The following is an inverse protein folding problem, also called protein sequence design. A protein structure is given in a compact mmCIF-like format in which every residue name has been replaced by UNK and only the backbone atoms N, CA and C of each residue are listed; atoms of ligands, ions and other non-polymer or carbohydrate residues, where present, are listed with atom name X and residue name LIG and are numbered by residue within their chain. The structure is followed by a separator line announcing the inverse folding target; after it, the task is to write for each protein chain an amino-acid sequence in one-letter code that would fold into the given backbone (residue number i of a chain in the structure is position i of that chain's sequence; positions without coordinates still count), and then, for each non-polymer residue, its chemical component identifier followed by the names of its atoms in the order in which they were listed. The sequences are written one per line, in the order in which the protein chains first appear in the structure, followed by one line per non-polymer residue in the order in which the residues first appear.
data_IF_706005507248
#
_entry.id   IF_706005507248
#
_cell.length_a   1.000
_cell.length_b   1.000
_cell.length_c   1.000
_cell.angle_alpha   90.00
_cell.angle_beta   90.00
_cell.angle_gamma   90.00
#
_symmetry.space_group_name_H-M   'P 1'
#
loop_
_entity.id
_entity.type
_entity.pdbx_description
1 polymer ?
#
# COMPACT_ATOMS: atom_id res chain seq x y z
N UNK A 1 25.26 9.77 13.82
CA UNK A 1 24.59 8.54 13.83
C UNK A 1 25.35 7.99 12.30
N UNK A 2 25.88 7.37 12.53
CA UNK A 2 25.87 6.68 10.53
C UNK A 2 24.94 5.78 10.21
N UNK A 3 25.19 5.90 8.81
CA UNK A 3 23.87 4.93 8.23
C UNK A 3 24.01 3.46 9.09
N UNK A 4 25.25 2.83 8.99
CA UNK A 4 25.80 1.78 9.21
C UNK A 4 25.06 1.51 10.93
N UNK A 5 25.60 2.57 11.78
CA UNK A 5 24.81 2.24 12.88
C UNK A 5 23.65 2.25 13.40
N UNK A 6 22.61 3.51 12.32
CA UNK A 6 21.34 2.52 12.73
C UNK A 6 20.91 1.79 11.61
N UNK A 7 21.93 0.74 10.75
CA UNK A 7 21.19 -0.49 10.69
C UNK A 7 21.40 -1.14 11.57
N UNK A 8 22.50 -1.67 12.68
CA UNK A 8 22.35 -2.09 13.42
C UNK A 8 21.47 -2.32 14.71
N UNK A 9 21.13 -0.81 14.45
CA UNK A 9 20.41 -0.56 16.03
C UNK A 9 19.15 -1.01 15.71
N UNK A 10 18.74 -0.61 14.00
CA UNK A 10 17.42 -1.48 14.07
C UNK A 10 17.44 -2.68 13.88
N UNK A 11 18.02 -3.63 13.33
CA UNK A 11 18.06 -4.84 13.42
C UNK A 11 18.24 -5.29 15.11
N UNK A 12 19.25 -4.76 15.81
CA UNK A 12 18.99 -5.44 17.36
C UNK A 12 17.63 -5.50 18.01
N UNK A 13 16.39 -4.95 17.24
CA UNK A 13 15.58 -5.30 17.45
C UNK A 13 14.84 -4.79 18.98
N UNK A 14 15.45 -3.38 19.30
CA UNK A 14 15.32 -2.90 20.32
C UNK A 14 14.19 -2.15 20.29
N UNK A 15 13.44 -1.72 21.36
CA UNK A 15 12.47 -1.29 21.39
C UNK A 15 12.38 0.23 21.01
N UNK A 16 13.58 1.31 21.97
CA UNK A 16 13.94 2.46 21.90
C UNK A 16 15.21 2.02 22.25
N UNK A 17 15.83 3.92 21.80
CA UNK A 17 17.13 3.95 22.13
C UNK A 17 16.96 5.23 22.46
N UNK A 18 18.14 5.67 22.90
CA UNK A 18 18.55 7.35 23.86
C UNK A 18 19.36 7.48 22.99
N UNK A 19 18.83 9.10 22.39
CA UNK A 19 19.93 9.63 21.44
C UNK A 19 20.10 11.04 22.03
N UNK A 20 21.54 11.28 22.71
CA UNK A 20 22.11 12.46 23.24
C UNK A 20 21.97 14.00 22.03
N UNK A 21 21.08 15.09 22.07
CA UNK A 21 21.43 15.83 21.15
C UNK A 21 21.96 16.72 22.17
N UNK A 22 22.47 18.01 21.31
CA UNK A 22 23.32 18.79 22.10
C UNK A 22 22.69 19.35 23.59
N UNK A 23 21.45 19.54 23.23
CA UNK A 23 20.41 19.98 23.84
C UNK A 23 19.40 19.24 25.15
N UNK A 24 19.22 18.11 24.66
CA UNK A 24 18.69 17.45 25.47
C UNK A 24 18.75 15.47 25.07
N UNK A 25 18.53 14.76 26.15
CA UNK A 25 18.46 13.50 25.64
C UNK A 25 17.07 13.47 24.95
N UNK A 26 16.86 12.70 23.79
CA UNK A 26 15.66 12.18 22.93
C UNK A 26 15.53 10.54 23.06
N UNK A 27 14.47 10.10 23.52
CA UNK A 27 13.82 8.44 23.07
C UNK A 27 13.17 8.40 21.93
N UNK A 28 13.90 7.98 21.40
CA UNK A 28 13.54 7.41 20.08
C UNK A 28 13.10 5.78 19.71
N UNK A 29 11.59 5.89 19.74
CA UNK A 29 10.79 4.20 19.43
C UNK A 29 11.22 3.36 18.43
N UNK A 30 11.18 2.32 18.42
CA UNK A 30 11.15 1.47 17.37
C UNK A 30 9.51 1.16 16.67
N UNK A 31 9.57 0.56 15.38
CA UNK A 31 8.33 -0.10 14.97
C UNK A 31 8.98 -1.12 15.05
N UNK A 32 9.82 -1.81 15.20
CA UNK A 32 10.19 -3.23 15.82
C UNK A 32 10.26 -4.35 13.89
N UNK A 33 10.25 -3.49 13.24
CA UNK A 33 11.40 -4.06 11.50
C UNK A 33 11.86 -4.09 11.57
N UNK A 34 12.30 -5.61 11.12
CA UNK A 34 14.14 -5.88 11.33
C UNK A 34 14.06 -6.68 9.50
N UNK A 35 15.65 -6.77 9.31
CA UNK A 35 15.79 -7.40 8.34
C UNK A 35 15.43 -9.27 8.78
N UNK A 36 15.50 -9.86 7.81
CA UNK A 36 15.54 -11.35 7.89
C UNK A 36 16.65 -11.68 8.04
N UNK A 37 17.53 -11.49 7.58
CA UNK A 37 19.03 -11.91 7.16
C UNK A 37 20.00 -11.71 8.59
N UNK A 38 19.72 -10.78 9.28
CA UNK A 38 20.24 -10.64 10.78
C UNK A 38 19.85 -11.75 11.45
N UNK A 39 18.61 -12.87 11.28
CA UNK A 39 18.28 -13.97 12.15
C UNK A 39 18.44 -15.13 11.37
N UNK A 40 17.92 -15.21 10.28
CA UNK A 40 18.10 -16.67 9.58
C UNK A 40 19.54 -16.31 8.34
N UNK A 41 20.03 -17.47 8.42
CA UNK A 41 21.03 -17.76 7.46
C UNK A 41 20.64 -18.53 6.11
N UNK A 42 19.67 -17.39 5.42
CA UNK A 42 18.86 -17.70 4.18
C UNK A 42 18.60 -16.54 3.25
N UNK A 43 18.29 -16.70 1.90
CA UNK A 43 17.89 -15.71 0.87
C UNK A 43 15.98 -15.57 1.54
N UNK A 44 16.20 -14.55 1.96
CA UNK A 44 14.45 -13.74 2.19
C UNK A 44 13.90 -14.09 0.94
N UNK A 45 14.51 -13.93 -0.55
CA UNK A 45 13.13 -14.02 -1.20
C UNK A 45 12.89 -15.45 -1.87
N UNK A 46 13.37 -16.49 -1.40
CA UNK A 46 13.67 -17.88 -1.33
C UNK A 46 12.04 -18.21 -0.37
N UNK A 47 11.71 -17.21 0.87
CA UNK A 47 11.04 -17.40 1.61
C UNK A 47 9.33 -16.43 1.11
N UNK A 48 9.49 -16.06 -0.09
CA UNK A 48 8.95 -15.25 -0.44
C UNK A 48 8.91 -13.80 0.01
N UNK A 49 10.04 -13.05 1.05
CA UNK A 49 10.02 -12.20 1.41
C UNK A 49 10.78 -11.13 1.25
N UNK A 50 9.98 -9.69 0.85
CA UNK A 50 10.78 -9.25 0.04
C UNK A 50 11.11 -7.54 0.87
N UNK A 51 10.14 -7.60 1.91
CA UNK A 51 10.46 -6.56 3.11
C UNK A 51 10.96 -6.59 4.29
N UNK A 52 11.23 -5.57 5.11
CA UNK A 52 11.39 -5.89 6.46
C UNK A 52 10.09 -6.83 7.02
N UNK A 53 10.36 -7.33 8.72
CA UNK A 53 9.54 -7.79 9.24
C UNK A 53 9.29 -7.81 10.79
N UNK A 54 8.29 -8.08 10.97
CA UNK A 54 7.89 -7.91 12.35
C UNK A 54 8.52 -8.75 13.09
N UNK A 55 9.55 -8.07 13.96
CA UNK A 55 10.71 -8.87 15.11
C UNK A 55 9.35 -9.57 16.05
N UNK A 56 8.43 -9.37 16.65
CA UNK A 56 7.58 -9.95 17.80
C UNK A 56 7.09 -11.65 17.17
N UNK A 57 6.73 -11.58 15.71
CA UNK A 57 6.29 -12.59 15.21
C UNK A 57 7.58 -13.50 15.23
N UNK A 58 8.59 -12.72 14.79
CA UNK A 58 9.48 -13.61 14.43
C UNK A 58 10.17 -14.22 15.43
N UNK A 59 10.33 -13.47 16.45
CA UNK A 59 10.92 -14.20 17.68
C UNK A 59 9.80 -15.30 17.87
N UNK A 60 8.75 -15.15 18.10
CA UNK A 60 7.70 -16.36 18.80
C UNK A 60 8.52 -17.75 17.65
N UNK A 61 8.13 -17.34 15.99
CA UNK A 61 8.26 -18.26 15.21
C UNK A 61 10.09 -18.95 15.51
N UNK A 62 10.55 -18.09 15.94
CA UNK A 62 12.04 -18.80 16.12
C UNK A 62 11.99 -19.58 17.74
N UNK A 63 11.18 -19.24 18.83
CA UNK A 63 11.09 -19.87 20.02
C UNK A 63 10.49 -21.43 19.70
N UNK A 64 8.63 -21.21 18.88
CA UNK A 64 8.50 -22.81 18.11
C UNK A 64 8.91 -23.43 17.39
N UNK A 65 10.42 -23.40 16.75
CA UNK A 65 10.78 -23.70 15.92
C UNK A 65 12.39 -23.79 16.01
N UNK A 66 13.16 -24.22 17.17
CA UNK A 66 14.44 -24.03 17.28
C UNK A 66 15.35 -24.85 15.65
N UNK A 67 14.78 -25.93 15.06
CA UNK A 67 15.25 -26.47 13.48
C UNK A 67 15.22 -25.11 12.90
N UNK A 68 15.94 -24.95 11.81
CA UNK A 68 16.41 -24.42 10.71
C UNK A 68 15.56 -24.10 9.67
N UNK A 69 15.34 -25.75 8.75
CA UNK A 69 14.09 -25.73 8.16
C UNK A 69 12.95 -25.76 8.56
N UNK A 70 12.71 -26.36 9.62
CA UNK A 70 11.41 -26.41 10.33
C UNK A 70 10.84 -24.57 10.83
N UNK A 71 11.81 -23.73 10.63
CA UNK A 71 11.90 -22.23 11.09
C UNK A 71 11.88 -21.49 9.16
N UNK A 72 12.55 -22.59 8.68
CA UNK A 72 12.29 -22.12 6.93
C UNK A 72 10.35 -21.81 6.51
N UNK A 73 9.98 -23.41 7.10
CA UNK A 73 8.45 -23.76 6.80
C UNK A 73 7.40 -22.75 7.52
N UNK A 74 7.82 -22.55 8.63
CA UNK A 74 6.97 -21.60 9.40
C UNK A 74 6.47 -20.33 8.76
N UNK A 75 8.14 -19.57 8.80
CA UNK A 75 8.21 -18.65 8.13
C UNK A 75 7.20 -18.48 6.44
N UNK A 76 7.46 -19.39 5.91
CA UNK A 76 6.93 -19.48 4.60
C UNK A 76 5.09 -19.81 5.17
N UNK A 77 4.44 -20.16 5.72
CA UNK A 77 3.36 -20.25 5.97
C UNK A 77 2.77 -18.98 6.96
N UNK A 78 3.43 -18.44 7.62
CA UNK A 78 3.21 -16.99 8.33
C UNK A 78 3.71 -15.75 7.47
N UNK A 79 4.34 -15.54 6.35
CA UNK A 79 4.46 -14.13 5.52
C UNK A 79 3.70 -13.46 6.31
N UNK A 80 2.22 -13.06 6.29
CA UNK A 80 1.32 -12.61 6.02
C UNK A 80 1.48 -11.84 7.63
N UNK A 81 1.85 -12.44 8.20
CA UNK A 81 1.91 -11.71 9.80
C UNK A 81 3.07 -11.38 9.73
N UNK A 82 3.88 -11.91 9.42
CA UNK A 82 5.31 -11.49 9.73
C UNK A 82 5.79 -9.95 8.70
N UNK A 83 4.42 -9.82 7.57
CA UNK A 83 4.51 -8.74 6.73
C UNK A 83 3.55 -7.70 6.91
N UNK A 84 3.03 -7.31 8.00
CA UNK A 84 1.66 -6.45 8.49
C UNK A 84 1.19 -5.90 7.21
N UNK A 85 0.07 -6.07 6.68
CA UNK A 85 -0.66 -5.21 5.53
C UNK A 85 -1.04 -4.18 6.04
N UNK A 86 -1.20 -3.78 7.79
CA UNK A 86 -2.25 -3.10 8.58
C UNK A 86 -1.26 -2.15 9.52
N UNK A 87 -1.61 -1.29 9.94
CA UNK A 87 -1.02 -0.21 11.03
C UNK A 87 -0.84 -1.05 12.31
N UNK A 88 0.61 -1.37 12.76
CA UNK A 88 0.68 -1.98 13.91
C UNK A 88 0.65 -0.82 15.21
N UNK A 89 0.70 -0.60 16.33
CA UNK A 89 0.23 -0.71 17.66
C UNK A 89 1.86 -0.12 17.94
N UNK A 90 2.96 -0.50 17.43
CA UNK A 90 4.35 -0.24 17.41
C UNK A 90 4.56 1.41 16.58
N UNK A 91 3.84 0.84 15.20
CA UNK A 91 3.87 1.96 13.94
C UNK A 91 3.38 3.43 14.53
N UNK A 92 2.06 3.30 14.74
CA UNK A 92 1.27 4.25 15.54
C UNK A 92 2.40 5.18 16.76
N UNK A 93 3.03 4.67 17.64
CA UNK A 93 4.21 5.01 18.86
C UNK A 93 5.24 5.24 18.42
N UNK A 94 5.19 5.42 17.35
CA UNK A 94 6.72 5.20 16.51
C UNK A 94 6.44 6.43 15.64
N UNK A 95 5.58 6.82 15.00
CA UNK A 95 4.96 7.82 13.84
C UNK A 95 4.80 8.88 14.70
N UNK A 96 3.90 8.68 16.17
CA UNK A 96 3.83 10.11 16.71
C UNK A 96 4.97 10.72 17.48
N UNK A 97 5.70 9.48 18.56
CA UNK A 97 7.36 10.11 18.74
C UNK A 97 8.31 10.53 17.98
N UNK A 98 7.95 10.12 16.51
CA UNK A 98 9.38 11.06 15.65
C UNK A 98 8.58 12.31 14.98
N UNK A 99 7.04 12.96 15.14
CA UNK A 99 6.13 13.75 15.04
C UNK A 99 6.83 15.08 16.15
N UNK A 100 6.95 14.54 17.63
CA UNK A 100 6.93 14.96 18.52
C UNK A 100 8.01 15.59 18.71
N UNK A 101 9.42 14.76 17.80
CA UNK A 101 10.39 15.28 17.94
C UNK A 101 11.01 16.40 16.68
N UNK A 102 10.16 16.59 15.98
CA UNK A 102 10.20 17.49 14.64
C UNK A 102 10.39 18.71 15.38
N UNK A 103 9.40 19.12 16.33
CA UNK A 103 9.40 20.20 16.79
C UNK A 103 10.72 20.80 17.53
N UNK A 104 11.63 19.57 17.91
CA UNK A 104 12.90 19.56 18.27
C UNK A 104 14.00 19.79 17.00
N UNK A 105 13.83 19.86 15.91
CA UNK A 105 14.31 19.81 15.09
C UNK A 105 15.53 18.37 14.73
N UNK A 106 14.94 17.31 15.24
CA UNK A 106 15.32 16.55 14.96
C UNK A 106 14.43 15.53 13.99
N UNK A 107 14.94 14.73 12.77
CA UNK A 107 14.01 14.55 11.58
C UNK A 107 14.15 15.71 10.72
N UNK A 108 13.17 15.14 9.71
CA UNK A 108 13.14 16.24 8.39
C UNK A 108 11.60 15.82 8.20
N UNK A 109 10.92 16.99 7.81
CA UNK A 109 9.95 17.50 6.89
C UNK A 109 9.95 16.45 5.43
N UNK A 110 8.47 15.79 5.52
CA UNK A 110 8.65 15.01 3.78
C UNK A 110 7.60 16.26 3.00
N UNK A 111 8.28 16.73 1.92
CA UNK A 111 8.01 17.12 1.08
C UNK A 111 6.97 16.71 -0.14
N UNK A 112 5.38 17.35 0.38
CA UNK A 112 4.34 16.86 0.24
C UNK A 112 4.45 17.16 -1.54
N UNK A 113 5.00 17.95 -2.45
CA UNK A 113 5.00 18.07 -3.89
C UNK A 113 5.91 17.13 -4.42
N UNK A 114 6.90 16.15 -3.92
CA UNK A 114 8.01 15.23 -4.11
C UNK A 114 6.73 14.24 -5.07
N UNK A 115 7.05 13.32 -5.75
CA UNK A 115 6.84 12.10 -6.35
C UNK A 115 7.43 11.54 -5.54
N UNK A 116 7.99 10.98 -4.79
CA UNK A 116 8.88 10.15 -3.87
C UNK A 116 7.78 10.02 -2.75
N UNK A 117 6.45 10.95 -2.46
CA UNK A 117 5.58 11.28 -1.53
C UNK A 117 4.51 11.02 -1.97
N UNK A 118 4.27 11.57 -3.30
CA UNK A 118 2.97 11.62 -4.00
C UNK A 118 2.86 10.76 -5.07
N UNK A 119 2.18 9.58 -5.06
CA UNK A 119 1.85 8.46 -5.11
C UNK A 119 0.80 9.18 -6.95
N UNK A 120 1.33 8.53 -8.23
CA UNK A 120 0.51 8.75 -9.45
C UNK A 120 -0.31 7.33 -9.92
N UNK A 121 -1.82 7.84 -9.98
CA UNK A 121 -2.74 6.61 -10.17
C UNK A 121 -2.34 6.60 -12.04
N UNK A 122 -1.73 5.10 -12.12
CA UNK A 122 -1.92 4.60 -13.62
C UNK A 122 -3.82 4.56 -14.14
N UNK A 123 -3.82 4.53 -15.56
CA UNK A 123 -5.04 4.25 -15.88
C UNK A 123 -5.04 3.00 -15.73
N UNK A 124 -5.01 1.59 -15.91
CA UNK A 124 -4.69 0.50 -15.34
C UNK A 124 -5.51 0.43 -13.61
N UNK A 125 -5.07 1.06 -12.74
CA UNK A 125 -5.77 1.36 -11.62
C UNK A 125 -7.09 1.94 -10.92
N UNK A 126 -7.17 2.59 -11.94
CA UNK A 126 -8.48 3.70 -12.00
C UNK A 126 -9.33 2.69 -12.85
N UNK A 127 -9.00 2.03 -13.98
CA UNK A 127 -10.19 0.70 -14.51
C UNK A 127 -10.47 -0.42 -13.82
N UNK A 128 -9.24 -1.16 -13.11
CA UNK A 128 -9.75 -1.63 -11.93
C UNK A 128 -10.97 -1.32 -10.90
N UNK A 129 -10.56 -0.06 -10.65
CA UNK A 129 -11.64 0.76 -9.78
C UNK A 129 -12.93 0.64 -10.28
N UNK A 130 -13.04 0.58 -11.66
CA UNK A 130 -14.37 0.96 -11.90
C UNK A 130 -14.56 -0.55 -12.60
N UNK A 131 -13.95 -1.55 -12.74
CA UNK A 131 -14.06 -2.77 -12.83
C UNK A 131 -14.90 -3.40 -11.69
N UNK A 132 -14.46 -3.08 -10.40
CA UNK A 132 -14.76 -3.68 -9.18
C UNK A 132 -16.11 -3.02 -8.59
N UNK A 133 -16.43 -1.76 -8.83
CA UNK A 133 -17.64 -0.94 -8.74
C UNK A 133 -18.82 -1.94 -9.54
N UNK A 134 -18.10 -1.95 -10.95
CA UNK A 134 -19.61 -3.41 -11.88
C UNK A 134 -19.50 -4.35 -11.46
N UNK A 135 -18.18 -4.99 -11.05
CA UNK A 135 -18.86 -6.56 -10.08
C UNK A 135 -19.66 -6.03 -8.86
N UNK A 136 -19.44 -5.36 -8.15
CA UNK A 136 -20.48 -5.14 -6.77
C UNK A 136 -21.59 -5.35 -7.68
N UNK A 137 -22.05 -4.40 -8.75
CA UNK A 137 -23.41 -4.08 -9.02
C UNK A 137 -24.04 -5.44 -9.66
N UNK A 138 -23.14 -6.08 -10.12
CA UNK A 138 -23.10 -7.19 -10.62
C UNK A 138 -23.47 -8.54 -9.67
N UNK A 139 -23.15 -8.48 -8.49
CA UNK A 139 -23.27 -9.60 -7.50
C UNK A 139 -24.14 -9.02 -6.71
N UNK A 140 -24.54 -8.03 -6.58
CA UNK A 140 -25.97 -7.56 -5.80
C UNK A 140 -27.26 -7.86 -6.86
N UNK A 141 -26.97 -7.91 -8.16
CA UNK A 141 -28.35 -8.49 -9.42
C UNK A 141 -28.49 -9.59 -8.78
N UNK A 142 -27.13 -10.36 -9.44
CA UNK A 142 -27.34 -12.38 -8.86
C UNK A 142 -27.58 -12.64 -7.88
N UNK A 143 -27.56 -12.01 -6.36
CA UNK A 143 -27.95 -12.15 -5.45
C UNK A 143 -29.43 -11.40 -5.30
N UNK A 144 -29.96 -10.65 -5.42
CA UNK A 144 -31.23 -10.42 -5.90
C UNK A 144 -32.28 -11.51 -6.79
N UNK A 145 -31.78 -11.75 -7.80
CA UNK A 145 -32.21 -13.21 -8.69
C UNK A 145 -32.22 -14.06 -8.15
N UNK A 146 -31.36 -14.64 -7.51
CA UNK A 146 -30.94 -15.60 -6.55
C UNK A 146 -32.14 -15.86 -5.00
N UNK A 147 -32.51 -14.82 -4.92
CA UNK A 147 -33.66 -14.58 -4.24
C UNK A 147 -35.45 -14.92 -4.64
N UNK A 148 -35.24 -14.46 -5.91
CA UNK A 148 -36.69 -14.10 -6.41
C UNK A 148 -37.03 -15.54 -7.43
N UNK A 149 -35.70 -16.15 -8.21
CA UNK A 149 -36.41 -17.41 -9.23
C UNK A 149 -36.31 -18.68 -8.13
N UNK A 150 -37.17 -19.44 -8.44
CA UNK A 150 -37.19 -20.66 -8.47
C UNK A 150 -35.84 -21.73 -8.92
N UNK A 151 -35.12 -22.06 -7.90
CA UNK A 151 -33.71 -22.80 -8.08
C UNK A 151 -33.76 -23.75 -8.99
N UNK A 152 -35.41 -24.77 -9.52
CA UNK A 152 -35.13 -25.89 -10.25
C UNK A 152 -34.92 -24.89 -11.79
N UNK A 153 -33.36 -25.69 -12.02
CA UNK A 153 -33.22 -25.33 -13.79
C UNK A 153 -32.24 -24.41 -13.62
N UNK A 154 -32.12 -23.51 -13.10
CA UNK A 154 -31.19 -22.12 -13.17
C UNK A 154 -29.87 -22.75 -13.41
N UNK A 155 -29.37 -21.88 -14.73
CA UNK A 155 -27.71 -22.19 -14.80
C UNK A 155 -27.20 -20.98 -14.86
N UNK A 156 -25.58 -21.21 -14.01
CA UNK A 156 -25.02 -19.55 -13.94
C UNK A 156 -24.90 -18.58 -15.04
N UNK A 157 -25.14 -19.17 -16.07
CA UNK A 157 -25.36 -18.47 -17.71
C UNK A 157 -26.11 -17.26 -17.55
N UNK A 158 -27.65 -17.75 -16.56
CA UNK A 158 -29.02 -17.12 -16.97
C UNK A 158 -28.80 -16.31 -15.68
N UNK A 159 -28.48 -16.45 -14.84
CA UNK A 159 -27.88 -15.55 -13.61
C UNK A 159 -26.98 -14.17 -13.83
N UNK A 160 -25.98 -14.39 -14.43
CA UNK A 160 -25.24 -13.59 -14.54
C UNK A 160 -25.20 -12.49 -15.86
N UNK A 161 -25.13 -11.27 -15.64
CA UNK A 161 -25.77 -9.66 -16.34
C UNK A 161 -24.52 -9.21 -16.81
N UNK A 162 -23.52 -9.23 -17.61
CA UNK A 162 -22.53 -8.62 -17.97
C UNK A 162 -22.47 -6.67 -18.11
N UNK A 163 -23.82 -6.69 -18.19
CA UNK A 163 -24.56 -5.16 -18.47
C UNK A 163 -24.40 -4.07 -17.39
N UNK A 164 -23.78 -4.39 -16.04
CA UNK A 164 -23.29 -3.96 -15.06
C UNK A 164 -21.93 -3.55 -15.15
N UNK A 165 -21.21 -4.33 -15.63
CA UNK A 165 -20.37 -3.93 -15.70
C UNK A 165 -19.55 -3.50 -16.74
N UNK A 166 -19.94 -3.58 -18.01
CA UNK A 166 -19.81 -2.78 -19.36
C UNK A 166 -20.40 -1.45 -19.23
N UNK A 167 -21.76 -1.27 -18.44
CA UNK A 167 -22.40 0.31 -17.80
C UNK A 167 -21.18 1.07 -17.08
N UNK A 168 -20.50 0.55 -16.20
CA UNK A 168 -19.24 0.71 -15.14
C UNK A 168 -18.10 0.88 -16.35
N UNK A 169 -17.55 0.46 -17.19
CA UNK A 169 -16.38 1.05 -17.83
C UNK A 169 -17.03 2.41 -19.10
N UNK A 170 -18.43 1.56 -19.63
CA UNK A 170 -18.58 3.13 -20.42
C UNK A 170 -18.95 4.85 -19.57
N UNK A 171 -19.03 4.59 -18.13
CA UNK A 171 -19.47 5.52 -17.43
C UNK A 171 -17.92 6.33 -16.87
N UNK A 172 -17.35 5.53 -16.71
CA UNK A 172 -15.64 5.77 -16.86
C UNK A 172 -15.26 6.94 -18.28
N UNK A 173 -15.08 6.15 -19.06
CA UNK A 173 -15.09 6.31 -20.74
C UNK A 173 -15.74 7.74 -20.75
N UNK A 174 -17.37 8.05 -20.63
CA UNK A 174 -18.15 8.99 -21.14
C UNK A 174 -18.05 9.95 -20.21
N UNK A 175 -18.31 10.12 -18.35
CA UNK A 175 -18.49 11.35 -17.49
C UNK A 175 -17.50 11.21 -16.57
N UNK A 176 -16.71 10.70 -16.54
CA UNK A 176 -15.52 10.84 -15.48
C UNK A 176 -14.46 12.25 -15.79
N UNK A 177 -14.27 12.89 -14.79
CA UNK A 177 -13.55 14.41 -15.05
C UNK A 177 -11.92 13.90 -15.34
N UNK A 178 -11.33 12.41 -15.16
CA UNK A 178 -10.19 11.66 -15.32
C UNK A 178 -10.10 11.41 -16.74
N UNK A 179 -10.89 11.24 -17.68
CA UNK A 179 -11.17 10.28 -19.18
C UNK A 179 -11.54 11.75 -19.73
N UNK A 180 -10.68 12.57 -20.69
CA UNK A 180 -10.55 13.61 -21.43
C UNK A 180 -10.26 13.26 -22.57
N UNK A 181 -11.60 13.93 -23.47
CA UNK A 181 -10.80 14.16 -25.38
C UNK A 181 -9.17 14.62 -25.55
N UNK A 182 -8.40 13.98 -26.24
CA UNK A 182 -6.90 14.43 -26.78
C UNK A 182 -6.89 15.72 -26.93
N UNK A 183 -6.22 16.62 -26.80
CA UNK A 183 -5.93 17.71 -27.78
C UNK A 183 -5.33 17.57 -28.71
N UNK A 184 -6.04 17.32 -30.26
CA UNK A 184 -5.26 17.00 -31.61
C UNK A 184 -4.53 18.17 -32.12
N UNK A 185 -5.30 19.78 -32.00
CA UNK A 185 -4.95 20.04 -33.16
C UNK A 185 -3.38 21.05 -33.23
N UNK A 186 -2.55 20.83 -32.29
CA UNK A 186 -1.44 21.42 -32.20
C UNK A 186 -0.50 20.54 -31.71
N UNK A 187 0.82 19.65 -32.45
CA UNK A 187 1.72 18.77 -32.06
C UNK A 187 2.16 19.38 -30.45
N UNK A 188 2.15 20.16 -30.50
CA UNK A 188 2.93 20.82 -28.75
C UNK A 188 2.04 20.26 -27.55
N UNK A 189 1.05 21.24 -28.32
CA UNK A 189 -0.33 20.54 -27.33
C UNK A 189 -0.52 19.36 -27.04
N UNK A 190 -0.58 18.50 -28.14
CA UNK A 190 -0.99 16.77 -27.99
C UNK A 190 0.22 16.26 -26.89
N UNK A 191 1.81 16.61 -27.06
CA UNK A 191 2.71 16.46 -26.29
C UNK A 191 2.46 16.73 -25.09
N UNK A 192 1.95 17.82 -24.49
CA UNK A 192 2.10 18.55 -23.76
C UNK A 192 0.55 17.63 -22.98
N UNK A 193 -0.08 17.31 -23.33
CA UNK A 193 -1.30 16.65 -22.70
C UNK A 193 -1.03 15.44 -22.44
N UNK A 194 -0.23 14.72 -23.22
CA UNK A 194 0.25 13.05 -22.57
C UNK A 194 1.65 13.17 -21.71
N UNK A 195 1.68 14.37 -21.41
CA UNK A 195 2.76 14.38 -20.69
C UNK A 195 2.13 14.82 -18.85
N UNK A 196 0.79 14.98 -18.88
CA UNK A 196 0.31 15.89 -17.55
C UNK A 196 0.09 14.63 -16.70
N UNK A 197 0.49 15.12 -15.40
CA UNK A 197 0.63 14.44 -14.07
C UNK A 197 -0.09 14.43 -13.29
N UNK A 198 -0.55 15.72 -13.25
CA UNK A 198 -1.87 16.59 -12.51
C UNK A 198 -2.90 16.57 -13.07
N UNK A 199 -4.36 16.60 -12.74
CA UNK A 199 -5.34 16.72 -13.31
C UNK A 199 -5.88 18.17 -13.02
N UNK A 200 -5.24 18.99 -12.41
CA UNK A 200 -4.84 19.82 -11.88
C UNK A 200 -4.86 21.31 -12.93
N UNK A 201 -4.82 22.22 -13.05
CA UNK A 201 -3.98 23.33 -13.42
C UNK A 201 -4.87 23.87 -14.46
N UNK A 202 -4.24 24.37 -15.49
CA UNK A 202 -5.00 25.35 -16.83
C UNK A 202 -5.12 24.04 -17.96
N UNK A 203 -6.45 24.35 -18.45
CA UNK A 203 -6.92 22.97 -19.08
C UNK A 203 -7.39 22.26 -18.51
N UNK A 204 -7.47 21.58 -17.01
CA UNK A 204 -7.82 20.50 -16.55
C UNK A 204 -8.91 20.87 -15.43
N UNK A 205 -9.09 20.22 -14.37
CA UNK A 205 -10.11 20.18 -13.30
C UNK A 205 -9.45 21.34 -12.55
N UNK A 206 -10.84 22.03 -11.92
CA UNK A 206 -10.15 23.01 -10.92
C UNK A 206 -10.24 22.70 -9.58
N UNK A 207 -9.74 23.29 -8.49
CA UNK A 207 -9.48 22.64 -7.01
C UNK A 207 -11.10 22.15 -6.50
N UNK A 208 -12.30 23.09 -6.93
CA UNK A 208 -13.77 22.50 -6.52
C UNK A 208 -13.94 21.64 -6.85
N UNK A 209 -13.56 20.38 -8.18
CA UNK A 209 -14.07 19.72 -8.81
C UNK A 209 -12.90 18.80 -8.71
N UNK A 210 -12.05 18.75 -7.90
CA UNK A 210 -11.12 17.38 -7.63
C UNK A 210 -11.18 17.36 -6.25
#
# INVERSE_FOLDING_TARGET
VTRSLADDIQNAAVPYVWIQTETRNVKVLSSMMVDLRHYVDCDPKELGITELVYYPILAQLMEENPDVEDLKEAIKKNVHDLIPKHITKDDIFASINYNMHLEYGIGHDDDIDHLGNRRIRAVGELLQNQYRIGLSRLERVVRERMTTLDLDGISPQSLINIKPVTAAVKEFFGSSQLSQFMDQNNPLGELTHKRRLSALGPGGLSRDRA
#
